data_IF_551866891607
#
_entry.id   IF_551866891607
#
_cell.length_a   1.000
_cell.length_b   1.000
_cell.length_c   1.000
_cell.angle_alpha   90.00
_cell.angle_beta   90.00
_cell.angle_gamma   90.00
#
_symmetry.space_group_name_H-M   'P 1'
#
loop_
_entity.id
_entity.type
_entity.pdbx_description
1 polymer ?
#
# COMPACT_ATOMS: atom_id res chain seq x y z
N UNK A 1 -1.59 -2.63 13.53
CA UNK A 1 -0.95 -3.07 12.04
C UNK A 1 0.14 -1.75 11.48
N UNK A 2 1.20 -1.60 11.49
CA UNK A 2 2.29 -0.64 11.10
C UNK A 2 2.22 -0.50 9.72
N UNK A 3 1.75 0.12 8.97
CA UNK A 3 1.93 0.37 7.47
C UNK A 3 3.40 1.29 7.48
N UNK A 4 3.72 0.14 6.82
CA UNK A 4 5.16 1.06 6.48
C UNK A 4 5.54 1.26 4.80
N UNK A 5 4.84 2.83 4.43
CA UNK A 5 5.28 3.24 3.40
C UNK A 5 6.71 3.48 3.33
N UNK A 6 8.24 3.45 3.55
CA UNK A 6 9.52 3.88 3.93
C UNK A 6 9.73 2.96 2.76
N UNK A 7 10.80 3.97 1.94
CA UNK A 7 11.05 3.67 0.74
C UNK A 7 12.78 2.73 1.01
N UNK A 8 13.01 1.54 -0.01
CA UNK A 8 13.84 0.89 0.30
C UNK A 8 15.14 1.38 0.39
N UNK A 9 15.45 2.54 -0.21
CA UNK A 9 16.36 2.96 0.36
C UNK A 9 15.97 5.10 0.67
N UNK A 10 16.65 5.00 2.05
CA UNK A 10 16.08 6.49 2.71
C UNK A 10 16.80 7.62 1.88
N UNK A 11 15.96 8.46 2.00
CA UNK A 11 16.27 9.93 1.15
C UNK A 11 17.50 10.11 1.53
N UNK A 12 17.98 10.13 3.29
CA UNK A 12 19.36 10.35 3.26
C UNK A 12 20.41 9.91 2.58
N UNK A 13 20.12 8.79 1.94
CA UNK A 13 21.19 8.03 1.57
C UNK A 13 21.50 7.99 -0.11
N UNK A 14 20.21 8.53 -0.64
CA UNK A 14 20.27 9.53 -1.84
C UNK A 14 21.42 10.78 -1.67
N UNK A 15 20.77 11.39 -0.84
CA UNK A 15 21.65 12.82 -0.62
C UNK A 15 22.88 12.68 -0.38
N UNK A 16 23.59 11.45 0.79
CA UNK A 16 24.54 11.11 0.65
C UNK A 16 25.54 11.21 -0.51
N UNK A 17 24.94 9.89 -1.12
CA UNK A 17 25.97 9.32 -2.12
C UNK A 17 26.05 10.54 -3.15
N UNK A 18 25.05 11.43 -3.14
CA UNK A 18 24.83 12.50 -4.23
C UNK A 18 26.18 13.43 -3.94
N UNK A 19 26.30 14.12 -2.60
CA UNK A 19 27.54 14.74 -1.95
C UNK A 19 28.96 13.87 -2.20
N UNK A 20 28.80 13.13 -1.90
CA UNK A 20 30.44 12.29 -1.63
C UNK A 20 30.71 11.70 -3.25
N UNK A 21 29.97 11.25 -3.99
CA UNK A 21 29.58 10.57 -5.61
C UNK A 21 29.00 11.21 -6.63
N UNK A 22 28.87 12.25 -7.36
CA UNK A 22 27.16 12.72 -8.08
C UNK A 22 26.74 11.58 -8.35
N UNK A 23 27.90 10.94 -9.67
CA UNK A 23 27.50 9.98 -10.53
C UNK A 23 26.87 8.86 -9.70
N UNK A 24 27.19 7.94 -8.67
CA UNK A 24 26.39 7.34 -7.85
C UNK A 24 25.50 7.75 -7.53
N UNK A 25 25.32 8.92 -6.88
CA UNK A 25 23.81 9.60 -6.21
C UNK A 25 22.71 9.06 -7.38
N UNK A 26 23.17 9.94 -8.87
CA UNK A 26 22.27 9.32 -10.04
C UNK A 26 21.81 8.58 -10.62
N UNK A 27 22.94 7.51 -10.18
CA UNK A 27 22.86 5.91 -10.41
C UNK A 27 22.05 5.48 -9.55
N UNK A 28 22.20 5.65 -8.36
CA UNK A 28 21.22 4.91 -7.01
C UNK A 28 19.90 5.83 -6.92
N UNK A 29 19.73 7.07 -7.73
CA UNK A 29 18.41 7.32 -7.97
C UNK A 29 17.69 6.78 -9.71
N UNK A 30 18.70 6.54 -10.53
CA UNK A 30 17.58 5.43 -11.51
C UNK A 30 17.74 3.68 -11.12
N UNK A 31 18.55 3.17 -10.46
CA UNK A 31 18.47 2.16 -9.90
C UNK A 31 17.11 2.61 -8.68
N UNK A 32 16.55 3.48 -8.29
CA UNK A 32 15.38 3.58 -7.17
C UNK A 32 14.05 3.49 -8.01
N UNK A 33 13.98 4.45 -9.22
CA UNK A 33 13.06 4.74 -9.70
C UNK A 33 12.83 3.67 -10.64
N UNK A 34 13.69 2.63 -11.20
CA UNK A 34 13.39 1.00 -12.05
C UNK A 34 12.85 0.18 -10.66
N UNK A 35 13.77 0.11 -9.93
CA UNK A 35 13.23 -1.12 -8.37
C UNK A 35 11.55 -0.77 -7.77
N UNK A 36 11.71 0.51 -7.82
CA UNK A 36 10.48 0.73 -7.48
C UNK A 36 9.03 0.31 -8.34
N UNK A 37 8.82 -0.70 -9.02
CA UNK A 37 7.84 -0.79 -10.28
C UNK A 37 6.32 -1.15 -9.52
N UNK A 38 6.36 -1.64 -8.35
CA UNK A 38 5.13 -1.58 -7.80
C UNK A 38 4.09 -1.07 -6.94
N UNK A 39 4.58 0.16 -6.55
CA UNK A 39 4.12 0.85 -5.78
C UNK A 39 3.84 2.27 -6.53
N UNK A 40 2.31 2.41 -6.97
CA UNK A 40 1.65 3.41 -7.84
C UNK A 40 1.86 4.86 -7.55
N UNK A 41 2.06 4.88 -6.14
CA UNK A 41 2.45 6.25 -4.96
C UNK A 41 3.71 6.40 -5.13
N UNK A 42 4.68 5.46 -4.42
CA UNK A 42 6.16 5.62 -4.20
C UNK A 42 6.77 6.16 -5.63
N UNK A 43 6.38 5.52 -6.83
CA UNK A 43 7.08 5.62 -8.15
C UNK A 43 6.53 7.75 -8.44
N UNK A 44 5.38 8.06 -8.05
CA UNK A 44 5.23 9.51 -8.38
C UNK A 44 6.31 10.28 -7.37
N UNK A 45 6.22 10.09 -6.55
CA UNK A 45 6.93 10.50 -5.33
C UNK A 45 8.80 10.68 -5.78
N UNK A 46 8.81 9.23 -6.08
CA UNK A 46 10.65 9.17 -6.44
C UNK A 46 10.56 9.59 -7.91
N UNK A 47 9.68 9.51 -8.93
CA UNK A 47 10.09 10.41 -10.00
C UNK A 47 10.25 12.20 -9.48
N UNK A 48 9.28 12.67 -8.74
CA UNK A 48 8.69 13.75 -8.26
C UNK A 48 10.66 14.30 -7.56
N UNK A 49 11.29 13.41 -6.64
CA UNK A 49 12.38 13.77 -6.44
C UNK A 49 13.40 13.71 -7.45
N UNK A 50 13.26 12.79 -7.85
CA UNK A 50 14.33 12.81 -9.28
C UNK A 50 14.34 14.07 -10.28
N UNK A 51 13.48 14.40 -10.43
CA UNK A 51 13.18 16.00 -10.69
C UNK A 51 13.73 16.97 -10.61
N UNK A 52 13.26 17.04 -9.10
CA UNK A 52 13.39 18.25 -8.25
C UNK A 52 15.08 18.05 -8.10
N UNK A 53 15.93 17.00 -8.09
CA UNK A 53 17.49 17.27 -7.43
C UNK A 53 17.96 17.46 -8.99
N UNK A 54 17.53 16.99 -10.29
CA UNK A 54 17.87 17.23 -11.54
C UNK A 54 17.83 18.75 -11.81
N UNK A 55 17.16 19.52 -11.19
CA UNK A 55 16.35 20.86 -11.56
C UNK A 55 17.39 21.76 -10.53
N UNK A 56 17.44 21.27 -9.42
CA UNK A 56 18.58 22.06 -8.35
C UNK A 56 20.09 21.91 -8.83
N UNK A 57 20.37 20.72 -9.30
CA UNK A 57 21.59 20.56 -10.34
C UNK A 57 21.70 21.80 -10.95
N UNK A 58 21.22 22.14 -12.36
CA UNK A 58 20.68 22.61 -13.28
C UNK A 58 21.00 24.10 -12.66
N UNK A 59 19.93 24.39 -11.47
CA UNK A 59 20.01 25.66 -10.89
C UNK A 59 21.87 25.97 -10.50
N UNK A 60 22.28 24.92 -9.89
CA UNK A 60 23.62 25.27 -8.95
C UNK A 60 24.37 25.38 -10.17
N UNK A 61 24.47 24.80 -11.46
CA UNK A 61 25.18 24.97 -12.72
C UNK A 61 24.91 26.38 -13.07
N UNK A 62 24.07 26.70 -13.01
CA UNK A 62 23.48 28.01 -14.23
C UNK A 62 24.32 29.28 -13.34
N UNK A 63 24.40 29.34 -11.93
CA UNK A 63 25.21 30.01 -10.68
C UNK A 63 26.39 29.97 -11.04
N UNK A 64 27.28 28.80 -11.09
CA UNK A 64 28.23 28.59 -11.46
C UNK A 64 29.21 29.01 -12.24
N UNK A 65 28.52 28.47 -13.50
CA UNK A 65 28.84 28.79 -14.91
C UNK A 65 29.13 30.09 -15.01
N UNK A 66 28.66 31.40 -14.51
CA UNK A 66 29.10 33.15 -14.76
C UNK A 66 30.67 33.17 -14.02
N UNK A 67 30.80 32.24 -12.74
CA UNK A 67 32.00 32.51 -11.94
C UNK A 67 33.13 32.04 -12.77
N UNK A 68 32.99 30.83 -13.29
CA UNK A 68 34.25 30.05 -13.67
C UNK A 68 34.33 30.81 -15.34
N UNK A 69 33.88 31.15 -16.08
CA UNK A 69 33.84 32.29 -17.52
C UNK A 69 34.63 33.77 -16.55
N UNK A 70 34.21 34.45 -15.78
CA UNK A 70 35.05 35.64 -15.17
C UNK A 70 36.30 35.30 -15.27
N UNK A 71 37.19 34.27 -14.81
CA UNK A 71 38.56 33.91 -14.75
C UNK A 71 39.23 33.05 -15.33
N UNK A 72 38.15 32.57 -16.07
CA UNK A 72 39.03 32.11 -17.76
C UNK A 72 39.09 32.66 -18.72
N UNK A 73 39.88 33.57 -19.32
CA UNK A 73 39.81 34.30 -20.44
C UNK A 73 39.65 33.44 -21.57
N UNK A 74 40.24 32.25 -21.76
CA UNK A 74 40.25 31.61 -22.47
C UNK A 74 38.75 30.85 -23.05
N UNK A 75 37.85 31.02 -22.14
CA UNK A 75 36.29 30.65 -22.41
C UNK A 75 36.03 31.27 -23.17
N UNK A 76 35.16 31.31 -24.89
CA UNK A 76 34.74 32.38 -25.83
C UNK A 76 33.19 32.05 -24.83
N UNK A 77 32.66 32.89 -25.40
CA UNK A 77 31.10 33.07 -25.81
C UNK A 77 30.09 32.33 -26.08
N UNK A 78 31.10 31.25 -27.47
CA UNK A 78 30.46 30.38 -28.22
C UNK A 78 30.79 29.08 -27.55
N UNK A 79 31.71 29.25 -26.85
CA UNK A 79 32.10 28.37 -26.31
C UNK A 79 30.66 27.84 -24.96
N UNK A 80 30.74 29.20 -24.53
CA UNK A 80 29.63 29.07 -22.91
C UNK A 80 28.47 28.96 -23.18
N UNK A 81 27.93 29.34 -24.73
CA UNK A 81 26.34 28.93 -24.87
C UNK A 81 26.18 27.66 -25.19
N UNK A 82 27.50 27.02 -25.83
CA UNK A 82 27.66 25.53 -26.11
C UNK A 82 27.05 24.88 -25.04
N UNK A 83 28.05 24.97 -23.62
CA UNK A 83 28.00 24.48 -22.53
C UNK A 83 26.10 24.50 -21.80
N UNK A 84 26.19 25.18 -22.11
CA UNK A 84 24.81 25.54 -21.58
C UNK A 84 23.62 24.88 -22.14
N UNK A 85 23.70 24.97 -23.92
CA UNK A 85 22.76 24.43 -24.19
C UNK A 85 22.72 22.28 -24.20
N UNK A 86 23.85 21.64 -23.83
CA UNK A 86 24.28 21.04 -23.41
C UNK A 86 23.30 20.42 -21.84
N UNK A 87 23.74 21.58 -20.91
CA UNK A 87 23.21 21.51 -19.53
C UNK A 87 21.58 21.35 -19.65
N UNK A 88 21.05 22.30 -20.54
CA UNK A 88 19.50 22.22 -21.11
C UNK A 88 18.85 20.75 -21.24
N UNK A 89 19.67 20.35 -22.21
CA UNK A 89 19.14 18.96 -22.79
C UNK A 89 19.80 17.83 -21.61
N UNK A 90 20.71 17.90 -21.42
CA UNK A 90 20.82 16.74 -20.13
C UNK A 90 20.08 17.00 -18.82
N UNK A 91 19.55 17.95 -18.14
CA UNK A 91 19.29 18.21 -16.68
C UNK A 91 17.75 19.03 -16.81
N UNK A 92 17.56 20.05 -17.49
CA UNK A 92 16.53 20.47 -17.49
C UNK A 92 15.41 19.85 -18.07
N UNK A 93 15.24 19.22 -19.28
CA UNK A 93 14.36 18.84 -20.42
C UNK A 93 14.09 17.13 -19.35
N UNK A 94 14.82 16.75 -18.75
CA UNK A 94 14.35 15.41 -18.02
C UNK A 94 14.25 16.00 -16.52
N UNK A 95 14.71 16.99 -15.61
CA UNK A 95 13.88 17.46 -14.86
C UNK A 95 12.69 18.08 -15.04
N UNK A 96 12.27 18.55 -16.05
CA UNK A 96 10.80 18.66 -16.51
C UNK A 96 10.24 17.87 -16.68
N UNK A 97 10.14 16.41 -17.65
CA UNK A 97 9.73 15.46 -17.87
C UNK A 97 9.20 14.73 -16.62
N UNK A 98 10.10 14.49 -16.07
CA UNK A 98 9.77 13.87 -14.58
C UNK A 98 8.87 14.36 -13.80
N UNK A 99 8.86 15.78 -13.37
CA UNK A 99 8.00 16.52 -12.63
C UNK A 99 6.41 16.54 -13.39
N UNK A 100 6.48 17.17 -14.43
CA UNK A 100 5.40 16.77 -15.27
C UNK A 100 4.63 15.23 -15.25
N UNK A 101 5.43 14.13 -15.60
CA UNK A 101 5.17 12.61 -15.49
C UNK A 101 4.55 12.26 -13.67
N UNK A 102 5.34 13.20 -13.24
CA UNK A 102 4.97 12.32 -11.41
C UNK A 102 3.47 13.50 -11.09
N UNK A 103 3.41 14.58 -11.45
CA UNK A 103 2.21 15.53 -11.15
C UNK A 103 1.14 14.91 -11.87
N UNK A 104 1.19 14.50 -13.06
CA UNK A 104 0.00 13.77 -14.19
C UNK A 104 -0.32 12.02 -13.31
N UNK A 105 0.84 11.52 -12.70
CA UNK A 105 0.07 10.35 -12.19
C UNK A 105 -0.47 10.98 -10.43
N UNK A 106 0.35 11.58 -9.97
CA UNK A 106 -0.90 12.16 -9.02
C UNK A 106 -2.14 12.75 -8.71
N UNK A 107 -2.18 13.26 -9.97
CA UNK A 107 -4.21 14.00 -10.29
C UNK A 107 -4.84 12.95 -10.52
N UNK A 108 -4.16 11.83 -11.12
CA UNK A 108 -4.83 10.29 -11.67
C UNK A 108 -5.57 9.48 -10.25
N UNK A 109 -3.98 9.70 -9.41
CA UNK A 109 -4.61 8.87 -8.02
C UNK A 109 -5.34 9.85 -7.32
N UNK A 110 -5.49 10.65 -7.20
CA UNK A 110 -6.42 11.68 -6.63
C UNK A 110 -7.63 11.71 -7.02
N UNK A 111 -8.05 11.38 -8.22
CA UNK A 111 -9.32 11.01 -9.28
C UNK A 111 -9.91 9.72 -8.77
N UNK A 112 -9.11 8.97 -8.87
CA UNK A 112 -9.17 7.68 -8.41
C UNK A 112 -9.51 7.38 -7.01
N UNK A 113 -8.95 8.43 -5.89
CA UNK A 113 -9.11 8.35 -4.64
C UNK A 113 -10.70 8.98 -4.31
N UNK A 114 -10.88 10.16 -5.17
CA UNK A 114 -12.42 10.47 -5.28
C UNK A 114 -13.39 9.66 -5.55
N UNK A 115 -13.21 9.00 -6.56
CA UNK A 115 -13.94 7.71 -7.10
C UNK A 115 -14.38 6.78 -5.83
N UNK A 116 -13.27 6.65 -5.18
CA UNK A 116 -13.34 5.41 -3.60
C UNK A 116 -13.96 6.38 -2.81
N UNK A 117 -14.01 7.34 -2.66
CA UNK A 117 -14.95 8.02 -1.77
C UNK A 117 -16.30 7.80 -1.90
N UNK A 118 -16.52 8.77 -3.13
CA UNK A 118 -18.09 8.46 -3.65
C UNK A 118 -18.28 7.08 -3.75
N UNK A 119 -18.01 6.34 -4.66
CA UNK A 119 -18.62 4.47 -4.18
C UNK A 119 -18.93 4.27 -2.45
N UNK A 120 -18.13 4.62 -1.44
CA UNK A 120 -17.98 4.24 -0.34
C UNK A 120 -19.09 4.83 0.55
N UNK A 121 -18.88 6.21 0.21
CA UNK A 121 -19.45 7.20 1.41
C UNK A 121 -21.15 7.63 0.82
N UNK A 122 -21.52 7.84 -0.44
CA UNK A 122 -22.04 8.33 -0.89
C UNK A 122 -23.05 7.23 -1.73
N UNK A 123 -22.56 6.14 -2.19
CA UNK A 123 -23.36 4.88 -2.75
C UNK A 123 -23.08 3.83 -2.09
N UNK A 124 -22.93 3.72 -0.72
CA UNK A 124 -22.42 2.65 -0.06
C UNK A 124 -22.16 1.03 -0.39
N UNK A 125 -21.26 1.17 -1.38
CA UNK A 125 -20.49 0.21 -1.70
C UNK A 125 -19.20 0.07 -1.40
N UNK A 126 -19.52 -1.11 -0.16
CA UNK A 126 -18.85 -2.09 0.67
C UNK A 126 -17.98 -2.66 0.49
N UNK A 127 -18.22 -3.86 -0.66
CA UNK A 127 -17.89 -4.91 -1.12
C UNK A 127 -16.54 -5.03 -2.12
N UNK A 128 -15.14 -5.13 -1.59
CA UNK A 128 -13.88 -4.88 -2.44
C UNK A 128 -14.15 -5.60 -3.62
N UNK A 129 -14.75 -6.46 -4.13
CA UNK A 129 -14.81 -6.91 -5.77
C UNK A 129 -15.92 -5.89 -6.50
N UNK A 130 -16.98 -5.45 -5.60
CA UNK A 130 -17.77 -4.31 -7.05
C UNK A 130 -17.38 -2.86 -6.85
N UNK A 131 -16.11 -2.59 -5.57
CA UNK A 131 -15.39 -1.20 -5.93
C UNK A 131 -14.54 -1.80 -6.69
N UNK A 132 -13.58 -2.80 -6.74
CA UNK A 132 -12.68 -3.46 -8.12
C UNK A 132 -13.24 -2.93 -9.63
N UNK A 133 -14.42 -3.54 -9.70
CA UNK A 133 -15.27 -3.29 -10.86
C UNK A 133 -15.58 -2.36 -11.33
N UNK A 134 -15.99 -1.70 -10.53
CA UNK A 134 -16.56 -0.32 -10.44
C UNK A 134 -14.98 1.04 -11.06
N UNK A 135 -14.23 0.30 -10.57
CA UNK A 135 -12.98 1.36 -10.62
C UNK A 135 -12.24 0.79 -11.95
N UNK A 136 -12.05 -0.28 -12.15
CA UNK A 136 -11.54 -0.94 -13.20
C UNK A 136 -9.84 -1.02 -12.54
N UNK A 137 -10.01 -1.63 -10.99
CA UNK A 137 -8.41 -1.93 -10.66
C UNK A 137 -8.55 -3.32 -10.22
N UNK A 138 -7.29 -3.69 -10.08
CA UNK A 138 -7.29 -5.26 -9.19
C UNK A 138 -7.61 -5.31 -8.09
N UNK A 139 -8.29 -6.26 -7.45
CA UNK A 139 -8.60 -6.41 -6.05
C UNK A 139 -7.19 -6.11 -4.81
N UNK A 140 -6.26 -6.40 -5.29
CA UNK A 140 -5.22 -6.09 -4.30
C UNK A 140 -4.91 -4.66 -4.56
N UNK A 141 -4.72 -3.72 -5.45
CA UNK A 141 -4.76 -2.45 -5.28
C UNK A 141 -5.48 -1.90 -4.76
N UNK A 142 -7.31 -2.27 -4.90
CA UNK A 142 -8.26 -1.77 -4.17
C UNK A 142 -7.52 -1.37 -2.58
N UNK A 143 -7.63 -3.22 -2.40
CA UNK A 143 -7.11 -3.40 -0.67
C UNK A 143 -6.33 -2.37 -0.28
N UNK A 144 -5.23 -2.25 -0.94
CA UNK A 144 -4.29 -1.34 -0.73
C UNK A 144 -4.33 0.05 -0.71
N UNK A 145 -4.80 0.71 -1.80
CA UNK A 145 -5.35 1.95 -1.79
C UNK A 145 -6.26 2.29 -0.76
N UNK A 146 -7.31 1.74 -0.29
CA UNK A 146 -8.21 1.81 0.55
C UNK A 146 -7.40 2.10 2.42
N UNK A 147 -6.76 0.78 2.58
CA UNK A 147 -6.02 1.10 3.94
C UNK A 147 -4.94 2.25 3.74
N UNK A 148 -4.42 2.90 2.53
CA UNK A 148 -3.71 4.05 2.39
C UNK A 148 -4.33 5.15 3.17
N UNK A 149 -6.00 5.18 2.08
CA UNK A 149 -7.21 6.32 2.62
C UNK A 149 -7.41 6.83 3.92
N UNK A 150 -7.65 5.14 4.74
CA UNK A 150 -8.00 5.50 5.88
C UNK A 150 -6.91 5.85 6.90
N UNK A 151 -6.06 5.32 6.51
CA UNK A 151 -4.61 5.92 6.98
C UNK A 151 -4.56 7.44 6.98
N UNK A 152 -4.80 7.67 5.87
CA UNK A 152 -4.62 9.25 5.55
C UNK A 152 -5.70 10.04 6.03
N UNK A 153 -6.37 9.65 6.60
CA UNK A 153 -7.83 10.61 7.39
C UNK A 153 -8.92 10.53 6.32
N UNK A 154 -8.73 10.21 4.99
CA UNK A 154 -9.98 10.07 4.79
C UNK A 154 -11.67 9.65 4.71
N UNK A 155 -11.72 8.79 5.40
CA UNK A 155 -12.70 8.29 6.05
C UNK A 155 -12.51 7.47 7.41
N UNK A 156 -12.90 7.33 8.35
CA UNK A 156 -12.77 6.39 9.32
C UNK A 156 -13.75 4.68 9.28
N UNK A 157 -12.47 3.69 9.45
CA UNK A 157 -12.79 2.89 8.71
C UNK A 157 -12.00 1.25 9.20
N UNK A 158 -11.77 0.02 8.54
CA UNK A 158 -11.26 -0.97 8.52
C UNK A 158 -11.69 -1.64 7.04
N UNK A 159 -10.51 -1.80 6.40
CA UNK A 159 -10.31 -3.00 5.02
C UNK A 159 -10.48 -4.42 6.00
N UNK A 160 -11.51 -4.89 5.50
CA UNK A 160 -11.31 -6.77 6.04
C UNK A 160 -10.93 -7.19 4.46
N UNK A 161 -10.24 -8.79 4.26
CA UNK A 161 -10.27 -9.20 2.88
C UNK A 161 -11.53 -9.00 1.75
N UNK A 162 -12.46 -8.73 2.21
CA UNK A 162 -13.79 -8.63 1.39
C UNK A 162 -14.64 -7.62 0.97
N UNK A 163 -14.25 -6.57 2.17
CA UNK A 163 -15.06 -5.47 2.69
C UNK A 163 -14.60 -4.16 3.06
N UNK A 164 -15.13 -3.00 3.44
CA UNK A 164 -14.90 -2.12 4.13
C UNK A 164 -15.62 -1.80 4.83
N UNK A 165 -15.63 -2.40 6.29
CA UNK A 165 -16.34 -1.30 7.32
C UNK A 165 -16.14 -0.24 7.74
N UNK A 166 -17.15 0.81 7.89
CA UNK A 166 -16.91 1.79 8.38
C UNK A 166 -17.10 2.10 9.68
N UNK A 167 -16.33 3.16 10.72
CA UNK A 167 -16.89 2.73 12.37
C UNK A 167 -17.81 4.32 12.31
N UNK A 168 -18.33 5.01 11.43
CA UNK A 168 -19.80 6.10 12.05
C UNK A 168 -20.87 5.64 11.09
N UNK A 169 -20.97 4.39 11.32
CA UNK A 169 -22.31 4.16 10.72
C UNK A 169 -23.36 3.72 11.64
N UNK A 170 -23.77 5.23 12.73
CA UNK A 170 -24.64 4.85 12.85
C UNK A 170 -25.77 4.92 11.82
N UNK A 171 -26.66 3.79 12.60
CA UNK A 171 -27.48 3.03 11.60
C UNK A 171 -29.05 3.81 12.16
N UNK A 172 -29.12 4.78 10.94
CA UNK A 172 -30.21 5.57 10.64
C UNK A 172 -31.26 4.19 9.71
N UNK A 173 -31.29 3.28 10.46
CA UNK A 173 -32.30 2.21 10.25
C UNK A 173 -33.36 1.93 11.15
N UNK A 174 -33.98 1.78 11.98
CA UNK A 174 -35.53 1.28 11.94
C UNK A 174 -36.33 2.40 13.21
N UNK A 175 -36.61 3.19 12.58
CA UNK A 175 -38.43 3.91 13.11
C UNK A 175 -39.17 2.93 12.88
N UNK A 176 -39.44 1.81 13.29
CA UNK A 176 -40.46 1.49 13.82
C UNK A 176 -40.59 0.48 14.56
N UNK A 177 -41.10 1.00 16.09
CA UNK A 177 -42.16 0.56 16.93
C UNK A 177 -41.80 -0.68 17.84
N UNK A 178 -40.98 -0.12 18.92
CA UNK A 178 -41.22 -1.15 20.12
C UNK A 178 -42.21 -1.05 20.91
N UNK A 179 -43.52 -2.00 20.89
CA UNK A 179 -44.25 -2.06 21.88
C UNK A 179 -43.65 -3.44 22.77
N UNK A 180 -43.54 -2.16 23.96
CA UNK A 180 -43.85 -3.15 25.69
C UNK A 180 -44.33 -4.24 25.60
N UNK A 181 -43.32 -5.15 25.96
CA UNK A 181 -44.35 -6.34 27.03
C UNK A 181 -43.60 -6.90 27.50
N UNK A 182 -43.88 -6.68 29.03
CA UNK A 182 -42.61 -6.93 30.28
C UNK A 182 -43.29 -8.33 30.80
N UNK A 183 -42.91 -9.29 30.80
CA UNK A 183 -42.46 -10.53 30.91
C UNK A 183 -41.64 -10.93 32.05
N UNK A 184 -41.93 -11.12 33.22
CA UNK A 184 -40.65 -11.64 34.00
C UNK A 184 -40.24 -13.03 33.73
N UNK A 185 -39.37 -13.69 33.43
CA UNK A 185 -38.59 -15.24 34.01
C UNK A 185 -37.40 -14.75 34.08
N UNK A 186 -37.05 -15.03 35.39
CA UNK A 186 -35.33 -15.80 35.49
C UNK A 186 -36.36 -17.20 35.92
N UNK A 187 -35.22 -18.05 36.55
CA UNK A 187 -33.47 -17.49 36.46
C UNK A 187 -33.10 -19.37 35.69
N UNK A 188 -32.39 -19.45 34.69
CA UNK A 188 -31.13 -20.28 35.14
C UNK A 188 -29.86 -20.30 34.31
N UNK A 189 -28.59 -19.88 35.26
CA UNK A 189 -27.29 -20.09 35.21
C UNK A 189 -26.83 -21.16 34.47
N UNK A 190 -26.94 -21.63 33.45
CA UNK A 190 -26.04 -23.26 32.73
C UNK A 190 -24.72 -22.84 32.46
N UNK A 191 -24.02 -23.61 33.51
CA UNK A 191 -22.59 -23.81 33.24
C UNK A 191 -22.46 -24.95 32.04
N UNK A 192 -21.80 -24.53 30.82
CA UNK A 192 -21.27 -24.83 29.69
C UNK A 192 -20.29 -26.32 30.28
N UNK A 193 -20.35 -27.24 30.81
CA UNK A 193 -19.51 -28.06 31.02
C UNK A 193 -18.68 -28.47 29.41
N UNK A 194 -17.25 -28.78 29.58
CA UNK A 194 -16.39 -29.12 28.17
C UNK A 194 -16.93 -30.53 28.05
N UNK A 195 -17.13 -30.49 26.77
CA UNK A 195 -17.34 -32.43 26.54
C UNK A 195 -15.71 -33.09 26.97
N UNK A 196 -16.35 -34.63 27.01
CA UNK A 196 -15.52 -35.70 27.75
C UNK A 196 -14.67 -35.78 26.55
N UNK A 197 -13.24 -36.04 27.42
CA UNK A 197 -11.84 -36.51 27.09
C UNK A 197 -12.08 -38.28 26.42
N UNK A 198 -11.94 -38.30 24.90
CA UNK A 198 -11.74 -39.18 24.60
C UNK A 198 -10.36 -40.26 24.83
N UNK A 199 -10.67 -41.00 25.90
CA UNK A 199 -8.78 -41.88 26.28
C UNK A 199 -8.46 -42.51 25.28
N UNK A 200 -7.09 -42.00 24.99
CA UNK A 200 -6.27 -42.63 23.92
C UNK A 200 -5.52 -42.36 22.74
N UNK A 201 -6.30 -41.04 22.21
CA UNK A 201 -5.53 -40.20 20.69
C UNK A 201 -4.78 -39.12 21.12
N UNK A 202 -3.66 -39.37 20.95
CA UNK A 202 -2.78 -37.94 20.56
C UNK A 202 -2.99 -36.55 19.78
N UNK A 203 -2.86 -35.88 19.76
CA UNK A 203 -2.78 -34.39 18.82
C UNK A 203 -1.97 -34.56 17.51
N UNK A 204 -2.66 -34.24 16.47
CA UNK A 204 -1.33 -34.94 15.52
C UNK A 204 -1.37 -33.40 15.03
N UNK A 205 -0.31 -33.28 14.03
CA UNK A 205 0.24 -32.57 12.82
C UNK A 205 -0.57 -32.60 11.82
N UNK A 206 -1.63 -31.45 11.43
CA UNK A 206 -1.83 -32.17 9.99
C UNK A 206 -2.05 -30.90 9.04
N UNK A 207 -1.50 -31.14 8.32
CA UNK A 207 -1.05 -30.34 6.66
C UNK A 207 -1.62 -29.85 5.74
N UNK A 208 -2.22 -28.07 5.81
CA UNK A 208 -3.47 -27.47 5.14
C UNK A 208 -3.28 -28.11 3.77
N UNK A 209 -4.12 -28.71 2.91
CA UNK A 209 -4.43 -28.77 1.57
C UNK A 209 -4.34 -27.48 0.41
N UNK A 210 -4.63 -26.42 1.47
CA UNK A 210 -5.51 -25.00 0.65
C UNK A 210 -4.00 -24.53 0.74
N UNK A 211 -2.97 -24.16 1.99
CA UNK A 211 -1.81 -23.51 1.92
C UNK A 211 -0.36 -24.22 2.28
N UNK A 212 -0.44 -25.38 2.86
CA UNK A 212 0.37 -26.26 3.19
C UNK A 212 0.84 -25.94 4.94
N UNK A 213 0.37 -25.00 4.98
CA UNK A 213 0.36 -24.54 6.65
C UNK A 213 0.26 -25.83 7.56
N UNK A 214 1.28 -25.36 8.79
CA UNK A 214 0.75 -27.35 9.46
C UNK A 214 -0.28 -26.64 10.67
N UNK A 215 -0.80 -27.34 11.31
CA UNK A 215 -1.79 -26.89 12.29
C UNK A 215 -1.95 -28.22 13.23
N UNK A 216 -2.30 -28.22 14.69
CA UNK A 216 -2.23 -29.52 15.19
C UNK A 216 -3.47 -29.47 15.50
N UNK A 217 -4.34 -30.79 15.34
CA UNK A 217 -5.89 -30.79 15.42
C UNK A 217 -5.96 -32.02 16.78
N UNK A 218 -6.88 -31.58 17.44
CA UNK A 218 -7.33 -32.47 18.47
C UNK A 218 -8.23 -33.66 17.84
N UNK A 219 -8.43 -34.83 18.35
CA UNK A 219 -9.16 -36.31 18.32
C UNK A 219 -10.22 -35.65 18.01
N UNK A 220 -11.12 -35.85 16.88
CA UNK A 220 -12.56 -35.36 16.69
C UNK A 220 -13.26 -33.91 16.62
N UNK A 221 -12.06 -33.34 17.01
CA UNK A 221 -12.24 -31.60 16.70
C UNK A 221 -11.70 -31.22 14.85
N UNK A 222 -12.63 -30.17 14.56
CA UNK A 222 -12.47 -29.35 13.31
C UNK A 222 -11.93 -27.84 13.75
N UNK A 223 -10.50 -28.05 13.16
CA UNK A 223 -9.34 -26.71 13.50
C UNK A 223 -9.71 -25.97 12.19
N UNK A 224 -9.92 -24.59 12.01
CA UNK A 224 -9.99 -23.68 11.11
C UNK A 224 -8.33 -23.40 10.32
N UNK A 225 -8.10 -23.00 9.26
CA UNK A 225 -6.35 -23.36 8.88
C UNK A 225 -6.63 -21.51 8.99
N UNK A 226 -5.96 -21.48 10.06
CA UNK A 226 -5.24 -19.75 10.59
C UNK A 226 -4.86 -19.00 9.14
N UNK A 227 -4.19 -19.61 8.02
CA UNK A 227 -3.70 -19.12 6.62
C UNK A 227 -4.65 -18.66 5.35
N UNK A 228 -5.50 -19.85 5.24
CA UNK A 228 -6.27 -19.81 4.45
C UNK A 228 -8.04 -20.50 4.56
N UNK A 229 -8.35 -20.48 5.90
CA UNK A 229 -9.72 -20.59 6.14
C UNK A 229 -10.00 -22.28 5.72
N UNK A 230 -9.63 -23.15 5.21
CA UNK A 230 -9.59 -24.20 5.47
C UNK A 230 -10.01 -25.33 6.17
N UNK A 231 -10.96 -25.91 6.53
CA UNK A 231 -11.66 -26.81 7.86
C UNK A 231 -10.60 -28.00 7.53
N UNK A 232 -9.59 -28.32 8.91
CA UNK A 232 -8.87 -29.42 8.77
C UNK A 232 -9.91 -30.36 9.67
N UNK A 233 -9.97 -31.14 9.56
CA UNK A 233 -10.63 -32.31 10.14
C UNK A 233 -9.50 -33.64 10.61
N UNK A 234 -9.59 -34.09 12.22
CA UNK A 234 -8.35 -34.85 12.27
C UNK A 234 -8.38 -36.09 11.79
N UNK A 235 -7.19 -36.66 10.57
CA UNK A 235 -7.38 -37.57 9.81
C UNK A 235 -7.44 -39.11 10.45
N UNK A 236 -8.61 -39.53 10.66
CA UNK A 236 -9.29 -40.70 10.89
C UNK A 236 -8.57 -42.06 9.33
N UNK A 237 -7.31 -42.73 10.04
CA UNK A 237 -7.42 -43.68 8.72
C UNK A 237 -8.78 -44.45 8.58
N UNK A 238 -8.82 -44.07 6.95
CA UNK A 238 -9.82 -45.06 6.59
C UNK A 238 -9.06 -46.56 6.65
N UNK A 239 -9.55 -47.09 6.69
CA UNK A 239 -9.41 -48.69 6.72
C UNK A 239 -8.90 -48.93 4.72
N UNK A 240 -8.25 -49.74 4.10
CA UNK A 240 -8.15 -50.23 3.33
C UNK A 240 -8.93 -51.09 3.03
N UNK A 241 -9.75 -51.56 2.17
CA UNK A 241 -10.12 -52.46 1.78
C UNK A 241 -9.58 -52.40 0.11
#
# INVERSE_FOLDING_TARGET
MEWSDKPIISNGWLIAGLIVFFPIGLLLLLIRIILHYNLKVQKSGDMKAGGAILLVFFVIYVIILPLVTSTDPEITWQGTVSIIVVMIIFFLVPAIILLWQSNRRLKRLDDLYSLYYNLIVDRNVTKIEEIAKLSRQRRKMVVNDLKRMIWLGYFDGRVSEYQVDLYHRKEHRSDYRSEVYSGSFEPKAAAVTPPPKPAGLQPKDVECPGCGSRSVVQPGATVVCDYCGTSLVYPTKAAKT
#
